data_IF_105967347928
#
_entry.id   IF_105967347928
#
_cell.length_a   1.000
_cell.length_b   1.000
_cell.length_c   1.000
_cell.angle_alpha   90.00
_cell.angle_beta   90.00
_cell.angle_gamma   90.00
#
_symmetry.space_group_name_H-M   'P 1'
#
loop_
_entity.id
_entity.type
_entity.pdbx_description
1 polymer ?
#
# COMPACT_ATOMS: atom_id res chain seq x y z
N UNK A 1 3.57 28.79 -5.73
CA UNK A 1 3.80 27.16 -4.77
C UNK A 1 3.15 26.20 -5.72
N UNK A 2 3.59 25.27 -5.96
CA UNK A 2 3.41 24.36 -7.18
C UNK A 2 2.47 23.71 -6.31
N UNK A 3 1.38 22.93 -6.69
CA UNK A 3 0.64 22.07 -5.91
C UNK A 3 1.15 20.97 -5.26
N UNK A 4 1.65 20.39 -4.01
CA UNK A 4 2.03 19.30 -2.95
C UNK A 4 1.21 18.28 -4.11
N UNK A 5 1.82 17.08 -5.05
CA UNK A 5 0.91 16.15 -5.32
C UNK A 5 0.28 15.54 -4.34
N UNK A 6 -0.87 14.84 -4.52
CA UNK A 6 -1.64 14.16 -3.36
C UNK A 6 -0.70 12.97 -3.16
N UNK A 7 -0.89 12.73 -1.51
CA UNK A 7 0.18 11.70 -1.37
C UNK A 7 -0.09 10.68 -1.63
N UNK A 8 0.05 9.44 -2.49
CA UNK A 8 -0.03 8.10 -2.92
C UNK A 8 0.29 7.71 -1.66
N UNK A 9 -0.63 6.82 -0.82
CA UNK A 9 -0.99 6.07 0.60
C UNK A 9 -1.44 4.67 0.16
N UNK A 10 -1.39 3.47 0.86
CA UNK A 10 -2.01 2.58 1.27
C UNK A 10 -2.14 2.55 2.63
N UNK A 11 -3.40 1.92 2.84
CA UNK A 11 -3.44 1.16 4.31
C UNK A 11 -3.41 0.16 4.45
N UNK A 12 -2.28 -0.62 5.04
CA UNK A 12 -2.39 -2.00 5.56
C UNK A 12 -3.01 -2.41 6.72
N UNK A 13 -3.55 -3.83 6.95
CA UNK A 13 -4.69 -4.48 7.28
C UNK A 13 -4.08 -5.94 7.67
N UNK A 14 -3.63 -6.56 8.81
CA UNK A 14 -3.37 -8.03 8.56
C UNK A 14 -4.04 -8.49 9.61
N UNK A 15 -4.81 -10.05 9.52
CA UNK A 15 -6.29 -10.27 10.17
C UNK A 15 -5.50 -10.47 11.69
N UNK A 16 -6.30 -10.40 12.60
CA UNK A 16 -5.81 -10.83 14.08
C UNK A 16 -4.77 -10.44 14.41
N UNK A 17 -3.67 -9.32 14.16
CA UNK A 17 -2.75 -8.63 14.18
C UNK A 17 -2.78 -7.25 14.43
N UNK A 18 -3.75 -6.70 14.19
CA UNK A 18 -4.47 -4.95 14.75
C UNK A 18 -4.04 -4.66 13.31
N UNK A 19 -3.63 -3.09 13.28
CA UNK A 19 -3.91 -2.24 12.35
C UNK A 19 -1.59 -2.10 12.68
N UNK A 20 -1.01 -2.59 11.17
CA UNK A 20 0.05 -2.30 11.26
C UNK A 20 0.51 -0.68 10.28
N UNK A 21 0.30 -0.69 9.81
CA UNK A 21 -0.08 0.64 8.81
C UNK A 21 -1.36 1.43 8.31
N UNK A 22 -1.48 2.10 8.94
CA UNK A 22 -2.32 3.33 7.99
C UNK A 22 -1.53 4.54 7.28
N UNK A 23 -2.32 4.38 6.25
CA UNK A 23 -2.08 5.23 5.38
C UNK A 23 -0.14 5.12 5.19
N UNK A 24 0.13 4.19 4.85
CA UNK A 24 1.65 3.69 4.52
C UNK A 24 1.41 4.76 3.10
N UNK A 25 3.07 5.85 3.09
CA UNK A 25 3.40 6.61 1.66
C UNK A 25 4.10 5.58 0.63
N UNK A 26 3.82 5.46 -0.39
CA UNK A 26 4.18 4.88 -1.20
C UNK A 26 4.11 5.41 -2.68
N UNK A 27 5.39 5.19 -3.85
CA UNK A 27 5.75 5.78 -5.18
C UNK A 27 4.68 5.27 -6.34
N UNK A 28 4.48 4.48 -5.96
CA UNK A 28 3.39 3.38 -7.12
C UNK A 28 2.69 2.58 -6.22
N UNK A 29 1.22 2.62 -6.83
CA UNK A 29 0.55 1.68 -6.72
C UNK A 29 -0.81 2.02 -7.79
N UNK A 30 -0.96 0.17 -8.33
CA UNK A 30 -1.67 -0.14 -9.34
C UNK A 30 -2.66 -1.40 -8.68
N UNK A 31 -3.35 -1.68 -9.24
CA UNK A 31 -4.30 -3.58 -9.00
C UNK A 31 -3.53 -4.93 -8.94
N UNK A 32 -2.29 -4.29 -9.09
CA UNK A 32 -1.02 -5.70 -9.22
C UNK A 32 0.22 -4.96 -8.47
N UNK A 33 0.31 -4.15 -8.37
CA UNK A 33 1.45 -3.29 -7.99
C UNK A 33 1.88 -2.59 -6.89
N UNK A 34 2.44 -2.54 -5.53
CA UNK A 34 2.66 -1.03 -4.98
C UNK A 34 4.28 -1.04 -5.01
N UNK A 35 4.95 0.17 -4.66
CA UNK A 35 6.33 0.32 -5.27
C UNK A 35 6.28 1.54 -3.97
N UNK A 36 7.70 0.84 -3.24
CA UNK A 36 8.57 1.88 -2.30
C UNK A 36 9.89 2.15 -2.80
N UNK A 37 9.85 3.20 -3.18
CA UNK A 37 11.73 3.89 -3.36
C UNK A 37 12.12 4.07 -1.72
N UNK A 38 13.15 3.72 -1.99
CA UNK A 38 14.03 4.28 -0.45
C UNK A 38 15.39 5.03 -0.78
N UNK A 39 15.32 5.15 -2.33
CA UNK A 39 16.64 6.05 -2.15
C UNK A 39 16.52 7.28 -1.99
N UNK A 40 17.85 7.56 -1.31
CA UNK A 40 18.03 8.70 -0.62
C UNK A 40 17.29 8.72 0.84
N UNK A 41 16.73 7.83 1.36
CA UNK A 41 15.72 7.97 2.34
C UNK A 41 16.62 7.24 3.44
N UNK A 42 16.08 7.51 4.83
CA UNK A 42 16.68 7.17 6.02
C UNK A 42 15.84 5.82 6.10
N UNK A 43 14.67 5.39 5.42
CA UNK A 43 13.78 4.34 5.88
C UNK A 43 14.09 3.32 4.96
N UNK A 44 14.70 2.13 5.38
CA UNK A 44 15.19 1.39 4.53
C UNK A 44 14.24 -0.12 4.30
N UNK A 45 13.80 -0.59 2.95
CA UNK A 45 13.22 -1.57 2.72
C UNK A 45 13.07 -2.67 3.97
N UNK A 46 14.20 -2.72 4.71
CA UNK A 46 13.96 -3.91 5.89
C UNK A 46 13.17 -3.20 6.87
N UNK A 47 12.64 -2.01 6.96
CA UNK A 47 12.07 -1.51 7.71
C UNK A 47 10.53 -1.87 7.60
N UNK A 48 9.62 -2.19 6.51
CA UNK A 48 8.46 -1.97 5.84
C UNK A 48 8.41 -4.02 6.72
N UNK A 49 7.32 -3.94 7.29
CA UNK A 49 6.66 -5.44 7.71
C UNK A 49 5.47 -5.91 6.54
N UNK A 50 5.25 -5.54 5.53
CA UNK A 50 4.46 -5.79 4.67
C UNK A 50 5.21 -7.50 4.31
N UNK A 51 3.91 -8.23 4.08
CA UNK A 51 3.59 -9.96 4.19
C UNK A 51 2.72 -10.02 3.30
N UNK A 52 2.80 -11.62 2.83
CA UNK A 52 2.21 -12.42 1.86
C UNK A 52 0.98 -12.49 2.98
N UNK A 53 -0.11 -12.53 2.41
CA UNK A 53 -1.34 -12.11 2.57
C UNK A 53 -2.22 -11.07 3.48
N UNK A 54 -1.00 -9.98 3.66
CA UNK A 54 -1.87 -8.58 3.98
C UNK A 54 -2.85 -8.27 3.06
N UNK A 55 -3.82 -7.36 3.75
CA UNK A 55 -4.99 -6.79 2.85
C UNK A 55 -4.36 -5.06 2.90
N UNK A 56 -4.24 -4.69 1.35
CA UNK A 56 -4.26 -3.20 1.23
C UNK A 56 -5.56 -3.07 0.87
N UNK A 57 -5.49 -1.50 1.08
CA UNK A 57 -6.46 -0.52 0.85
C UNK A 57 -6.18 1.29 0.54
N UNK A 58 -6.80 1.55 -0.49
CA UNK A 58 -6.31 2.96 -0.73
C UNK A 58 -7.58 3.35 -1.84
N UNK A 59 -7.70 5.18 -2.05
CA UNK A 59 -8.88 5.65 -2.02
C UNK A 59 -8.52 5.73 -4.13
N UNK A 60 -9.46 4.97 -4.41
CA UNK A 60 -9.15 5.10 -6.31
C UNK A 60 -10.36 5.53 -6.52
N UNK A 61 -10.19 7.16 -6.60
CA UNK A 61 -10.88 8.17 -7.59
C UNK A 61 -12.14 8.30 -6.07
N UNK A 62 -13.52 7.91 -6.07
CA UNK A 62 -14.70 8.20 -4.95
C UNK A 62 -14.81 6.91 -4.39
N UNK A 63 -14.02 6.07 -4.64
CA UNK A 63 -14.35 4.43 -3.95
C UNK A 63 -12.97 3.92 -3.35
N UNK A 64 -13.38 3.07 -3.05
CA UNK A 64 -12.01 2.19 -2.17
C UNK A 64 -11.70 1.31 -3.25
N UNK A 65 -10.45 0.95 -3.28
CA UNK A 65 -9.83 -0.62 -4.09
C UNK A 65 -9.18 -1.12 -2.72
N UNK A 66 -9.79 -2.79 -2.81
CA UNK A 66 -8.89 -3.55 -2.04
C UNK A 66 -8.43 -4.31 -3.04
N UNK A 67 -7.16 -4.98 -2.10
CA UNK A 67 -6.24 -6.13 -2.63
C UNK A 67 -5.06 -7.32 -1.40
N UNK A 68 -4.91 -8.05 -1.58
CA UNK A 68 -4.17 -9.14 -1.01
C UNK A 68 -3.00 -9.03 -1.56
N UNK A 69 -1.75 -8.96 -0.47
CA UNK A 69 -0.29 -9.07 -0.64
C UNK A 69 -0.08 -10.53 -1.02
N UNK A 70 0.27 -10.52 -2.46
CA UNK A 70 0.79 -12.08 -3.04
C UNK A 70 2.19 -12.09 -2.55
N UNK A 71 3.10 -11.48 -2.66
CA UNK A 71 4.54 -11.40 -2.57
C UNK A 71 5.17 -9.95 -2.23
N UNK A 72 6.15 -10.01 -1.71
CA UNK A 72 6.61 -8.93 -1.15
C UNK A 72 8.39 -9.74 -1.46
N UNK A 73 8.93 -8.47 -2.58
CA UNK A 73 10.25 -8.19 -2.54
C UNK A 73 11.52 -6.63 -2.12
N UNK A 74 12.13 -7.42 -1.05
CA UNK A 74 13.16 -6.20 -0.72
C UNK A 74 14.08 -6.23 -1.60
N UNK A 75 14.57 -5.39 -2.42
CA UNK A 75 15.77 -4.97 -3.26
C UNK A 75 16.36 -3.90 -2.25
N UNK A 76 17.95 -3.43 -2.53
CA UNK A 76 18.82 -2.88 -1.83
C UNK A 76 17.97 -1.24 -1.30
N UNK A 77 17.70 -0.79 -2.39
CA UNK A 77 16.72 0.59 -2.31
C UNK A 77 15.52 0.57 -2.57
N UNK A 78 14.66 -0.57 -2.84
CA UNK A 78 13.10 -0.57 -2.79
C UNK A 78 12.43 -2.00 -2.16
N UNK A 79 11.20 -1.45 -1.75
CA UNK A 79 10.15 -2.58 -1.81
C UNK A 79 9.12 -2.66 -3.04
N UNK A 80 8.64 -3.76 -3.46
CA UNK A 80 8.16 -4.80 -4.55
C UNK A 80 7.09 -5.17 -3.82
N UNK A 81 5.88 -4.42 -4.10
CA UNK A 81 5.11 -5.78 -3.70
C UNK A 81 3.66 -6.14 -5.02
N UNK A 82 3.53 -7.24 -4.86
CA UNK A 82 2.75 -7.84 -5.90
C UNK A 82 1.51 -7.95 -5.12
N UNK A 83 0.45 -7.87 -6.01
CA UNK A 83 -0.81 -7.54 -5.46
C UNK A 83 -1.45 -8.80 -6.44
N UNK A 84 -2.75 -9.11 -5.39
CA UNK A 84 -3.96 -10.17 -6.26
C UNK A 84 -5.12 -9.98 -5.75
N UNK A 85 -6.44 -10.29 -6.38
CA UNK A 85 -7.85 -10.06 -6.12
C UNK A 85 -7.89 -8.88 -5.75
N UNK A 86 -7.21 -7.80 -6.43
CA UNK A 86 -7.88 -6.17 -6.62
C UNK A 86 -9.43 -6.10 -7.06
N UNK A 87 -9.98 -5.41 -6.17
CA UNK A 87 -11.45 -5.23 -6.31
C UNK A 87 -11.90 -3.67 -5.34
N UNK A 88 -12.98 -3.13 -6.51
CA UNK A 88 -13.89 -2.00 -5.91
C UNK A 88 -14.74 -2.12 -4.81
N UNK A 89 -14.54 -1.64 -3.73
CA UNK A 89 -15.50 -2.03 -2.34
C UNK A 89 -16.74 -1.21 -2.70
N UNK A 90 -17.61 -1.67 -2.54
CA UNK A 90 -19.27 -0.53 -2.47
C UNK A 90 -19.12 0.73 -2.23
N UNK A 91 -19.99 1.61 -2.74
CA UNK A 91 -20.08 2.70 -2.73
C UNK A 91 -20.66 3.73 -0.71
N UNK A 92 -21.12 2.84 -0.29
CA UNK A 92 -21.47 3.10 0.98
C UNK A 92 -20.13 2.24 1.77
N UNK A 93 -19.44 2.06 1.40
CA UNK A 93 -18.15 1.72 2.07
C UNK A 93 -17.37 2.82 2.87
N UNK A 94 -17.61 2.65 3.94
CA UNK A 94 -16.40 3.67 4.82
C UNK A 94 -15.59 3.06 5.26
N UNK A 95 -13.85 4.00 5.26
CA UNK A 95 -12.64 3.48 5.72
C UNK A 95 -13.24 3.80 7.25
N UNK A 96 -13.26 3.18 7.99
CA UNK A 96 -13.11 2.50 9.77
C UNK A 96 -14.61 3.63 9.84
#
# INVERSE_FOLDING_TARGET
MLPIPPLTTISVFRRNYGLRYTDLPVDHRDEHDVLIDCTGNYTRPTHYDLRPGDLVRWKHEERFMEAVIQAVSREPEAVRVRLIGAHLLPEDFFPY
#
